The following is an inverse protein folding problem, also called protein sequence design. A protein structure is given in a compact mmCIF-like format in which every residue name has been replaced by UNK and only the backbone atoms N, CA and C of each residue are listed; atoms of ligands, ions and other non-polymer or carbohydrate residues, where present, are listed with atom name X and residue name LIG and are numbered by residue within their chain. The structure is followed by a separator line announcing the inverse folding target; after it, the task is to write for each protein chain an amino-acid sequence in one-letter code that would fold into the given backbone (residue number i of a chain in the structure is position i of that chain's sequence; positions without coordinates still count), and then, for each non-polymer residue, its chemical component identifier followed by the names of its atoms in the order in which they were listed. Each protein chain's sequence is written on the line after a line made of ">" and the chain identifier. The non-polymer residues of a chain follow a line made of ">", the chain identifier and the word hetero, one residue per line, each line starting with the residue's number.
data_IF_193649810992
#
_entry.id   IF_193649810992
#
_cell.length_a   1.000
_cell.length_b   1.000
_cell.length_c   1.000
_cell.angle_alpha   90.00
_cell.angle_beta   90.00
_cell.angle_gamma   90.00
#
_symmetry.space_group_name_H-M   'P 1'
#
loop_
_entity.id
_entity.type
_entity.pdbx_description
1 polymer ?
#
# COMPACT_ATOMS: atom_id res chain seq x y z
N UNK A 1 -0.87 -20.89 8.80
CA UNK A 1 0.84 -20.03 8.06
C UNK A 1 0.27 -19.60 6.60
N UNK A 2 -0.48 -18.20 6.36
CA UNK A 2 -1.16 -18.22 4.56
C UNK A 2 -0.77 -16.77 4.52
N UNK A 3 -0.03 -16.65 3.27
CA UNK A 3 0.46 -15.42 2.70
C UNK A 3 -0.30 -14.42 2.50
N UNK A 4 -0.92 -13.91 3.50
CA UNK A 4 -1.94 -12.91 2.83
C UNK A 4 -1.85 -11.01 4.05
N UNK A 5 -0.60 -11.00 4.96
CA UNK A 5 -0.42 -9.89 5.40
C UNK A 5 0.54 -8.99 5.17
N UNK A 6 1.17 -9.25 3.80
CA UNK A 6 2.73 -8.67 3.78
C UNK A 6 2.00 -7.49 2.33
N UNK A 7 1.37 -6.90 2.41
CA UNK A 7 0.97 -5.56 1.07
C UNK A 7 1.16 -4.05 1.42
N UNK A 8 0.47 -4.19 2.82
CA UNK A 8 -0.01 -2.76 3.48
C UNK A 8 1.31 -2.12 4.47
N UNK A 9 1.91 -2.93 5.32
CA UNK A 9 2.96 -2.78 6.15
C UNK A 9 3.81 -2.72 5.52
N UNK A 10 4.55 -3.51 4.89
CA UNK A 10 5.87 -3.33 3.68
C UNK A 10 5.81 -1.95 3.16
N UNK A 11 4.48 -1.48 2.51
CA UNK A 11 4.64 -0.13 1.70
C UNK A 11 4.67 1.08 2.66
N UNK A 12 4.04 1.21 3.67
CA UNK A 12 4.18 1.74 5.00
C UNK A 12 5.55 1.92 5.09
N UNK A 13 6.35 0.67 5.63
CA UNK A 13 7.61 1.01 5.78
C UNK A 13 8.78 1.71 4.66
N UNK A 14 8.15 1.13 3.07
CA UNK A 14 9.07 1.56 2.00
C UNK A 14 8.64 3.28 2.29
N UNK A 15 7.33 3.97 2.19
CA UNK A 15 7.35 5.09 2.65
C UNK A 15 8.24 6.06 3.50
N UNK A 16 8.06 5.44 4.86
CA UNK A 16 8.96 6.19 5.91
C UNK A 16 10.05 6.39 5.31
N UNK A 17 10.90 5.02 5.15
CA UNK A 17 12.12 5.09 4.77
C UNK A 17 12.86 5.57 3.33
N UNK A 18 11.42 6.00 2.74
CA UNK A 18 11.62 7.04 1.63
C UNK A 18 11.37 8.30 1.93
N UNK A 19 10.54 8.63 3.05
CA UNK A 19 10.00 10.14 3.84
C UNK A 19 8.75 10.81 3.21
N UNK A 20 8.18 9.39 2.49
CA UNK A 20 7.42 10.26 1.91
C UNK A 20 5.84 10.07 2.89
N UNK A 21 5.10 10.79 2.41
CA UNK A 21 3.92 10.68 3.53
C UNK A 21 2.64 10.62 2.61
N UNK A 22 2.60 9.80 1.07
CA UNK A 22 1.73 9.10 0.44
C UNK A 22 2.27 8.24 -0.55
N UNK A 23 1.45 6.85 -0.77
CA UNK A 23 1.79 6.07 -1.52
C UNK A 23 0.43 5.18 -2.39
N UNK A 24 0.46 4.82 -3.37
CA UNK A 24 -0.07 4.49 -3.97
C UNK A 24 -0.41 2.93 -3.76
N UNK A 25 -1.10 2.24 -3.75
CA UNK A 25 -1.38 0.50 -3.60
C UNK A 25 -2.05 -0.37 -4.70
N UNK A 26 -1.42 -0.78 -5.54
CA UNK A 26 -2.40 -1.05 -6.91
C UNK A 26 -2.34 -2.99 -7.19
N UNK A 27 -4.17 -3.06 -6.56
CA UNK A 27 -4.00 -4.65 -6.54
C UNK A 27 -5.09 -4.74 -8.02
N UNK A 28 -3.96 -5.91 -9.31
CA UNK A 28 -4.44 -6.11 -10.36
C UNK A 28 -5.15 -7.40 -10.51
N UNK A 29 -5.87 -7.80 -9.36
CA UNK A 29 -6.79 -8.79 -9.33
C UNK A 29 -8.55 -8.54 -9.37
N UNK A 30 -8.42 -7.28 -9.53
CA UNK A 30 -9.98 -6.48 -9.96
C UNK A 30 -10.16 -6.26 -11.28
N UNK A 31 -11.80 -6.45 -11.59
CA UNK A 31 -11.76 -6.63 -12.66
C UNK A 31 -12.19 -5.27 -13.69
N UNK A 32 -11.93 -4.00 -12.76
CA UNK A 32 -11.86 -2.85 -13.11
C UNK A 32 -10.35 -2.09 -12.01
N UNK A 33 -9.68 -1.88 -13.05
CA UNK A 33 -8.44 -1.30 -11.97
C UNK A 33 -9.01 -0.13 -10.89
N UNK A 34 -9.67 0.88 -11.63
CA UNK A 34 -10.18 1.60 -11.20
C UNK A 34 -10.15 1.30 -9.07
N UNK A 35 -11.03 0.29 -9.26
CA UNK A 35 -11.71 -0.79 -7.88
C UNK A 35 -10.56 -1.72 -7.28
N UNK A 36 -8.97 -1.69 -8.16
CA UNK A 36 -8.07 -2.33 -7.64
C UNK A 36 -6.81 -0.66 -7.21
N UNK A 37 -7.72 0.45 -7.00
CA UNK A 37 -6.39 1.20 -6.60
C UNK A 37 -6.54 1.59 -5.02
N UNK A 38 -5.67 1.48 -4.11
CA UNK A 38 -5.79 2.18 -2.71
C UNK A 38 -4.57 3.15 -2.47
N UNK A 39 -5.15 4.43 -1.64
CA UNK A 39 -4.04 5.38 -1.40
C UNK A 39 -4.23 5.29 0.18
N UNK A 40 -2.50 5.05 0.40
CA UNK A 40 -2.36 5.00 1.95
C UNK A 40 -1.38 6.10 2.26
N UNK A 41 -1.77 6.72 3.32
CA UNK A 41 -1.11 8.24 4.24
C UNK A 41 -0.03 7.45 5.04
N UNK A 42 0.90 7.60 5.38
CA UNK A 42 2.35 7.83 5.98
C UNK A 42 2.12 8.94 7.12
N UNK A 43 1.34 8.74 8.04
CA UNK A 43 1.30 9.75 9.15
C UNK A 43 2.31 9.88 10.15
N UNK A 44 3.40 10.46 10.03
CA UNK A 44 4.69 10.44 10.75
C UNK A 44 4.18 10.59 12.05
N UNK A 45 4.44 10.09 13.18
CA UNK A 45 3.91 10.01 14.63
C UNK A 45 4.34 11.41 14.98
#
# INVERSE_FOLDING_TARGET
>A
MSHTEFTETQLLTYLHLADKELGLLINFNEVLLKDGISRIINKPL
#
